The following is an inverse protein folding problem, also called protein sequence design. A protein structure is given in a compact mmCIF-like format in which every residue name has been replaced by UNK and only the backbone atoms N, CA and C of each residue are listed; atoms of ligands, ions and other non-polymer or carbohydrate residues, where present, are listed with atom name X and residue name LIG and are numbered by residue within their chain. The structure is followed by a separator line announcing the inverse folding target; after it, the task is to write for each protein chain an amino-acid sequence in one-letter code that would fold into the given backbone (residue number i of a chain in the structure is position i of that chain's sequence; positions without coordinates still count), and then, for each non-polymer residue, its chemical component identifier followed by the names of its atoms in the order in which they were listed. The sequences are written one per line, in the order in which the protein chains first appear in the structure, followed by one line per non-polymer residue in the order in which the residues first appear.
data_IF_893313222102
#
_entry.id   IF_893313222102
#
_cell.length_a   1.000
_cell.length_b   1.000
_cell.length_c   1.000
_cell.angle_alpha   90.00
_cell.angle_beta   90.00
_cell.angle_gamma   90.00
#
_symmetry.space_group_name_H-M   'P 1'
#
loop_
_entity.id
_entity.type
_entity.pdbx_description
1 polymer ?
#
# COMPACT_ATOMS: atom_id res chain seq x y z
N UNK A 1 32.14 -21.01 -0.69
CA UNK A 1 30.76 -21.75 -0.84
C UNK A 1 29.95 -20.11 -1.56
N UNK A 2 29.90 -20.32 -3.00
CA UNK A 2 28.41 -19.55 -3.28
C UNK A 2 27.35 -20.36 -2.90
N UNK A 3 26.87 -19.39 -2.23
CA UNK A 3 25.35 -19.65 -2.19
C UNK A 3 24.06 -19.61 -3.06
N UNK A 4 23.57 -20.72 -3.19
CA UNK A 4 22.49 -21.04 -4.09
C UNK A 4 21.25 -19.82 -4.59
N UNK A 5 21.42 -19.06 -5.64
CA UNK A 5 20.60 -17.92 -5.57
C UNK A 5 19.71 -18.35 -6.06
N UNK A 6 18.20 -17.49 -5.85
CA UNK A 6 17.09 -18.02 -6.25
C UNK A 6 16.86 -17.77 -7.89
N UNK A 7 16.03 -18.80 -8.90
CA UNK A 7 16.14 -18.57 -10.29
C UNK A 7 14.75 -17.37 -10.88
N UNK A 8 14.82 -16.58 -11.36
CA UNK A 8 13.60 -15.81 -11.88
C UNK A 8 12.17 -16.74 -11.86
N UNK A 9 12.11 -17.85 -12.38
CA UNK A 9 10.96 -18.65 -12.39
C UNK A 9 10.35 -18.64 -10.69
N UNK A 10 11.54 -19.13 -10.19
CA UNK A 10 11.21 -19.04 -8.43
C UNK A 10 10.41 -18.13 -8.30
N UNK A 11 10.86 -17.24 -8.18
CA UNK A 11 10.62 -15.56 -7.66
C UNK A 11 9.19 -15.30 -8.27
N UNK A 12 8.80 -15.59 -9.38
CA UNK A 12 7.66 -15.38 -10.07
C UNK A 12 6.64 -16.07 -9.47
N UNK A 13 6.92 -17.96 -9.40
CA UNK A 13 6.51 -18.82 -8.38
C UNK A 13 5.80 -18.36 -7.18
N UNK A 14 6.50 -17.68 -6.59
CA UNK A 14 6.05 -17.08 -5.16
C UNK A 14 5.81 -16.24 -4.66
N UNK A 15 6.25 -15.25 -5.75
CA UNK A 15 5.53 -13.53 -6.23
C UNK A 15 3.89 -13.95 -6.96
N UNK A 16 3.87 -15.23 -7.07
CA UNK A 16 2.25 -15.26 -7.67
C UNK A 16 1.17 -15.97 -6.23
N UNK A 17 1.86 -16.96 -5.35
CA UNK A 17 1.26 -17.61 -4.70
C UNK A 17 0.99 -16.97 -3.66
N UNK A 18 1.94 -15.32 -3.20
CA UNK A 18 1.97 -14.59 -2.34
C UNK A 18 0.51 -13.72 -2.69
N UNK A 19 0.45 -13.02 -3.69
CA UNK A 19 -0.53 -12.49 -4.81
C UNK A 19 -1.93 -13.12 -4.76
N UNK A 20 -1.88 -14.50 -4.56
CA UNK A 20 -3.32 -15.27 -3.87
C UNK A 20 -4.05 -14.94 -3.05
N UNK A 21 -3.48 -14.09 -2.19
CA UNK A 21 -3.57 -14.05 -0.70
C UNK A 21 -3.62 -12.25 -0.56
N UNK A 22 -2.67 -12.09 -0.82
CA UNK A 22 -2.39 -10.23 -0.70
C UNK A 22 -3.33 -9.64 -1.82
N UNK A 23 -3.63 -9.83 -2.61
CA UNK A 23 -4.80 -9.08 -3.91
C UNK A 23 -6.09 -9.16 -2.44
N UNK A 24 -6.50 -10.16 -1.95
CA UNK A 24 -7.32 -10.43 -1.33
C UNK A 24 -7.27 -9.63 0.29
N UNK A 25 -6.17 -8.95 0.51
CA UNK A 25 -6.18 -8.29 1.96
C UNK A 25 -5.88 -9.56 3.08
N UNK A 26 -5.71 -11.10 2.46
CA UNK A 26 -5.37 -11.97 2.96
C UNK A 26 -4.00 -11.93 3.99
N UNK A 27 -3.61 -11.09 4.22
CA UNK A 27 -2.05 -11.30 5.09
C UNK A 27 -1.45 -12.24 6.01
N UNK A 28 -2.44 -12.94 6.49
CA UNK A 28 -2.32 -13.88 8.11
C UNK A 28 -2.12 -14.78 7.09
N UNK A 29 -2.72 -15.36 6.01
CA UNK A 29 -2.13 -16.37 5.04
C UNK A 29 -1.21 -16.42 4.28
N UNK A 30 -0.82 -15.18 3.60
CA UNK A 30 0.53 -14.84 3.03
C UNK A 30 1.87 -14.64 3.69
N UNK A 31 1.74 -14.37 4.94
CA UNK A 31 2.99 -14.78 5.86
C UNK A 31 3.91 -15.62 5.88
N UNK A 32 2.81 -17.08 6.21
CA UNK A 32 3.94 -18.18 6.03
C UNK A 32 4.77 -18.18 5.12
N UNK A 33 3.97 -18.46 3.49
CA UNK A 33 4.68 -18.43 2.70
C UNK A 33 5.91 -17.74 2.49
N UNK A 34 5.72 -16.05 2.60
CA UNK A 34 6.92 -15.24 1.99
C UNK A 34 7.82 -15.72 3.55
N UNK A 35 7.55 -16.14 4.71
CA UNK A 35 8.61 -16.56 5.63
C UNK A 35 9.60 -17.36 5.22
N UNK A 36 8.72 -18.67 4.68
CA UNK A 36 9.36 -19.81 4.09
C UNK A 36 10.07 -19.68 3.03
N UNK A 37 9.93 -18.84 2.24
CA UNK A 37 11.25 -18.40 1.08
C UNK A 37 11.74 -16.96 1.97
N UNK A 38 11.79 -16.33 2.81
CA UNK A 38 12.82 -15.64 3.50
C UNK A 38 13.80 -16.41 4.54
N UNK A 39 13.66 -17.82 4.93
CA UNK A 39 14.29 -18.86 5.30
C UNK A 39 15.18 -19.58 4.28
N UNK A 40 14.22 -20.03 3.26
CA UNK A 40 15.48 -20.09 2.02
C UNK A 40 16.32 -19.66 1.52
N UNK A 41 15.87 -17.97 1.08
CA UNK A 41 16.96 -17.40 0.71
C UNK A 41 16.81 -15.98 1.65
N UNK A 42 17.56 -15.78 2.59
CA UNK A 42 17.44 -15.35 3.52
C UNK A 42 18.57 -13.50 3.42
N UNK A 43 19.31 -13.70 2.39
CA UNK A 43 20.04 -12.34 1.68
C UNK A 43 19.16 -12.04 0.40
N UNK A 44 18.56 -12.06 0.43
CA UNK A 44 17.96 -12.59 -1.23
C UNK A 44 17.05 -11.02 -1.29
N UNK A 45 17.02 -10.16 -1.47
CA UNK A 45 16.10 -8.59 -1.79
C UNK A 45 14.58 -9.06 -1.53
N UNK A 46 14.44 -9.96 -3.02
CA UNK A 46 12.87 -9.99 -2.78
C UNK A 46 12.07 -10.94 -1.98
N UNK A 47 12.89 -11.83 -1.45
CA UNK A 47 12.23 -12.58 -0.13
C UNK A 47 11.93 -11.51 0.93
N UNK A 48 13.24 -10.66 1.81
CA UNK A 48 13.48 -9.82 2.49
C UNK A 48 12.25 -8.69 1.88
N UNK A 49 12.27 -8.40 0.90
CA UNK A 49 10.85 -7.12 0.49
C UNK A 49 9.46 -8.06 0.78
N UNK A 50 9.24 -9.15 0.37
CA UNK A 50 7.86 -9.54 0.14
C UNK A 50 7.38 -9.95 1.76
N UNK A 51 8.41 -10.20 2.62
CA UNK A 51 8.33 -10.71 4.05
C UNK A 51 7.64 -9.43 4.82
N UNK A 52 8.94 -8.30 4.15
CA UNK A 52 8.70 -7.23 4.99
C UNK A 52 7.26 -6.75 4.79
N UNK A 53 6.82 -6.42 3.59
CA UNK A 53 5.48 -5.83 3.26
C UNK A 53 4.92 -6.51 3.49
N UNK A 54 4.49 -7.98 3.43
CA UNK A 54 3.13 -8.59 4.29
C UNK A 54 3.23 -8.62 5.94
N UNK A 55 4.16 -8.56 6.35
CA UNK A 55 4.69 -8.32 7.89
C UNK A 55 3.98 -7.05 8.65
N UNK A 56 4.18 -5.82 7.77
CA UNK A 56 4.01 -4.37 7.57
C UNK A 56 2.30 -4.25 7.98
N UNK A 57 1.83 -5.11 6.63
CA UNK A 57 0.36 -4.98 5.93
C UNK A 57 -0.74 -5.88 6.80
N UNK A 58 -0.11 -6.80 7.53
CA UNK A 58 -0.60 -7.65 8.36
C UNK A 58 -0.95 -6.94 10.10
N UNK A 59 0.42 -6.19 9.94
CA UNK A 59 -0.25 -5.29 11.63
C UNK A 59 -0.89 -4.34 11.49
N UNK A 60 -1.76 -3.65 10.63
CA UNK A 60 -2.67 -3.20 10.62
C UNK A 60 -3.88 -3.52 10.52
N UNK A 61 -3.98 -4.84 10.68
CA UNK A 61 -5.34 -5.56 11.29
C UNK A 61 -4.53 -6.14 12.95
N UNK A 62 -3.76 -5.70 13.38
CA UNK A 62 -3.33 -5.81 14.75
C UNK A 62 -3.84 -4.75 15.94
N UNK A 63 -4.01 -5.35 17.10
CA UNK A 63 -3.75 -3.95 18.22
C UNK A 63 -3.00 -3.40 18.20
N UNK A 64 -2.81 -2.22 18.76
CA UNK A 64 -1.97 -0.78 18.22
C UNK A 64 -0.48 -1.36 18.69
N UNK A 65 -0.25 -2.31 20.08
CA UNK A 65 0.94 -2.45 20.78
C UNK A 65 1.39 -3.55 19.33
N UNK A 66 0.65 -4.63 19.43
CA UNK A 66 1.41 -5.29 18.18
C UNK A 66 1.70 -4.77 16.54
N UNK A 67 0.65 -3.92 16.17
CA UNK A 67 0.95 -3.35 15.09
C UNK A 67 2.04 -2.41 15.08
N UNK A 68 2.70 -1.27 15.99
CA UNK A 68 3.66 -1.04 16.16
C UNK A 68 5.06 -1.71 16.17
N UNK A 69 5.14 -2.96 16.76
CA UNK A 69 6.31 -4.15 16.72
C UNK A 69 6.39 -4.00 15.51
N UNK A 70 5.37 -5.06 14.90
CA UNK A 70 5.92 -5.48 13.57
C UNK A 70 5.73 -4.53 12.40
N UNK A 71 5.29 -2.87 12.22
CA UNK A 71 5.86 -2.23 11.56
C UNK A 71 7.46 -1.67 11.42
N UNK A 72 7.74 -1.68 13.18
CA UNK A 72 9.05 -1.58 13.33
C UNK A 72 9.88 -2.67 12.37
N UNK A 73 9.54 -3.85 12.77
CA UNK A 73 10.25 -4.92 12.26
C UNK A 73 10.53 -5.02 10.75
N UNK A 74 9.22 -4.43 10.06
CA UNK A 74 9.01 -4.43 8.70
C UNK A 74 10.26 -3.20 8.40
N UNK A 75 10.12 -2.28 8.63
CA UNK A 75 11.17 -0.87 8.66
C UNK A 75 12.59 -1.29 8.73
N UNK A 76 13.01 -2.10 9.54
CA UNK A 76 14.02 -2.78 10.15
C UNK A 76 15.00 -3.27 8.47
N UNK A 77 13.78 -4.27 8.29
CA UNK A 77 14.01 -5.22 7.02
C UNK A 77 14.40 -4.41 6.09
N UNK A 78 13.48 -3.14 5.59
CA UNK A 78 13.29 -2.45 4.11
C UNK A 78 14.37 -1.48 4.73
N UNK A 79 14.92 -0.60 5.22
CA UNK A 79 15.54 0.28 5.18
C UNK A 79 16.97 0.20 4.78
N UNK A 80 17.79 -1.30 5.44
CA UNK A 80 18.72 -1.53 4.87
C UNK A 80 18.50 -2.02 3.12
N UNK A 81 17.32 -2.58 2.61
CA UNK A 81 17.17 -2.88 1.30
C UNK A 81 17.06 -1.13 0.31
N UNK A 82 17.04 -0.23 1.00
CA UNK A 82 16.70 1.07 0.23
C UNK A 82 18.59 1.36 -0.31
N UNK A 83 19.65 0.88 0.66
CA UNK A 83 20.96 1.13 0.36
C UNK A 83 21.43 -0.02 -1.04
N UNK A 84 20.45 -0.79 -1.07
CA UNK A 84 21.17 -2.10 -2.16
C UNK A 84 20.07 -2.30 -3.42
N UNK A 85 19.34 -1.25 -4.02
CA UNK A 85 18.99 -0.70 -4.90
C UNK A 85 19.29 -0.92 -6.57
N UNK A 86 20.60 -0.91 -6.60
CA UNK A 86 21.43 -1.26 -7.61
C UNK A 86 21.46 -2.58 -8.08
N UNK A 87 21.11 -2.80 -9.45
CA UNK A 87 20.96 -3.71 -10.10
C UNK A 87 19.32 -4.39 -9.66
N UNK A 88 18.86 -4.19 -9.38
CA UNK A 88 17.53 -4.36 -8.55
C UNK A 88 16.24 -3.93 -10.11
N UNK A 89 15.07 -4.76 -10.28
CA UNK A 89 14.45 -4.34 -11.00
C UNK A 89 13.29 -2.76 -10.67
N UNK A 90 13.09 -2.19 -12.02
CA UNK A 90 12.10 -1.23 -11.19
C UNK A 90 11.12 -0.93 -10.51
N UNK A 91 10.35 -2.35 -10.54
CA UNK A 91 9.32 -2.42 -10.07
C UNK A 91 9.33 -3.28 -8.26
N UNK A 92 11.22 -3.79 -8.18
CA UNK A 92 11.08 -4.32 -6.93
C UNK A 92 11.78 -2.70 -6.16
N UNK A 93 12.94 -1.89 -6.87
CA UNK A 93 13.23 -0.77 -6.48
C UNK A 93 11.61 0.34 -5.84
N UNK A 94 10.45 0.40 -6.38
CA UNK A 94 9.43 0.87 -6.29
C UNK A 94 8.61 0.76 -5.43
N UNK A 95 8.27 -1.18 -5.43
CA UNK A 95 7.61 -1.82 -4.12
C UNK A 95 8.71 -1.44 -2.82
N UNK A 96 9.61 -1.17 -2.31
CA UNK A 96 10.70 -1.26 -1.42
C UNK A 96 10.50 0.30 -0.87
N UNK A 97 10.82 1.30 -1.92
CA UNK A 97 10.84 2.47 -1.52
C UNK A 97 8.88 3.05 -1.13
N UNK A 98 7.86 2.62 -1.49
CA UNK A 98 6.47 2.80 -1.73
C UNK A 98 6.34 2.15 -0.24
N UNK A 99 6.56 1.16 -0.07
CA UNK A 99 6.83 0.66 1.12
C UNK A 99 7.27 0.96 2.51
N UNK A 100 8.74 1.14 2.44
CA UNK A 100 8.97 2.20 3.41
C UNK A 100 8.40 3.01 4.17
N UNK A 101 7.85 3.71 2.98
CA UNK A 101 7.39 4.88 3.61
C UNK A 101 5.85 4.63 3.88
N UNK A 102 5.58 3.61 3.34
CA UNK A 102 3.74 3.17 4.29
C UNK A 102 4.09 2.68 5.53
N UNK A 103 4.74 2.04 5.86
CA UNK A 103 4.95 1.14 7.12
C UNK A 103 5.55 1.93 8.07
N UNK A 104 6.26 3.08 7.94
CA UNK A 104 6.65 4.27 8.62
C UNK A 104 5.63 5.57 8.91
N UNK A 105 4.37 5.16 7.97
CA UNK A 105 3.57 6.60 7.89
C UNK A 105 4.00 7.78 7.70
N UNK A 106 4.80 7.63 7.05
CA UNK A 106 5.37 8.75 5.95
C UNK A 106 4.70 9.14 5.23
N UNK A 107 3.29 9.45 5.20
CA UNK A 107 3.00 10.09 3.76
C UNK A 107 3.19 10.70 3.16
N UNK A 108 2.90 11.97 3.55
CA UNK A 108 4.46 13.43 3.38
C UNK A 108 5.25 12.76 2.72
N UNK A 109 6.45 12.05 2.90
CA UNK A 109 7.33 11.83 2.54
C UNK A 109 7.05 10.64 0.80
N UNK A 110 5.90 9.92 0.97
CA UNK A 110 5.74 9.27 0.20
C UNK A 110 5.13 10.04 -0.94
N UNK A 111 4.41 10.64 -0.67
CA UNK A 111 3.82 11.95 -1.92
C UNK A 111 5.22 12.70 -2.39
N UNK A 112 6.41 13.22 -1.69
CA UNK A 112 7.43 14.00 -2.26
C UNK A 112 8.45 12.80 -3.14
N UNK A 113 8.09 11.27 -3.12
CA UNK A 113 8.45 10.27 -3.12
C UNK A 113 8.05 10.14 -4.67
N UNK A 114 6.96 10.28 -4.44
CA UNK A 114 5.99 10.04 -5.87
C UNK A 114 6.19 11.12 -6.81
N UNK A 115 6.19 12.34 -6.42
CA UNK A 115 6.77 13.53 -7.33
C UNK A 115 7.67 13.50 -8.27
N UNK A 116 8.78 13.27 -7.43
CA UNK A 116 10.33 13.30 -7.89
C UNK A 116 10.16 12.17 -9.40
N UNK A 117 9.41 10.64 -9.18
CA UNK A 117 9.47 9.96 -9.87
C UNK A 117 8.32 10.59 -11.58
N UNK A 118 6.94 11.17 -11.06
CA UNK A 118 6.46 11.68 -12.09
C UNK A 118 6.97 12.87 -13.06
N UNK A 119 8.12 13.30 -12.15
CA UNK A 119 8.84 14.46 -12.73
C UNK A 119 9.66 14.05 -13.98
N UNK A 120 9.68 12.90 -13.70
CA UNK A 120 11.21 11.94 -14.81
C UNK A 120 10.05 11.06 -15.53
N UNK A 121 8.87 11.29 -15.81
CA UNK A 121 8.15 10.85 -16.70
C UNK A 121 8.05 9.24 -16.20
N UNK A 122 7.45 8.79 -15.04
CA UNK A 122 7.31 7.26 -14.11
C UNK A 122 5.73 7.45 -13.54
N UNK A 123 5.03 6.85 -14.68
CA UNK A 123 3.78 6.69 -14.36
C UNK A 123 3.80 6.05 -12.51
N UNK A 124 4.42 5.60 -12.13
CA UNK A 124 4.31 4.73 -10.75
C UNK A 124 5.16 5.92 -9.83
N UNK A 125 5.25 6.95 -10.14
CA UNK A 125 5.16 8.78 -8.93
C UNK A 125 3.79 8.99 -9.12
N UNK A 126 2.76 8.90 -9.39
CA UNK A 126 1.25 9.45 -9.32
C UNK A 126 1.09 8.12 -8.50
N UNK A 127 1.07 7.20 -9.00
CA UNK A 127 0.58 5.87 -7.95
C UNK A 127 1.32 6.46 -6.84
N UNK A 128 2.26 6.72 -6.22
CA UNK A 128 2.83 6.70 -4.83
C UNK A 128 1.80 8.02 -4.46
N UNK A 129 1.94 9.14 -5.16
CA UNK A 129 1.34 10.08 -5.11
C UNK A 129 -0.22 10.05 -4.49
N UNK A 130 -1.06 9.27 -4.85
CA UNK A 130 -2.18 8.89 -4.85
C UNK A 130 -2.10 8.06 -3.90
N UNK A 131 -1.47 7.26 -3.17
CA UNK A 131 -1.61 6.45 -2.14
C UNK A 131 -1.45 7.35 -0.87
N UNK A 132 -0.14 8.30 -0.87
CA UNK A 132 0.40 8.94 0.22
C UNK A 132 -1.09 10.02 0.35
N UNK A 133 -1.19 10.76 -0.64
CA UNK A 133 -2.12 11.83 -0.44
C UNK A 133 -3.40 11.43 -0.22
N UNK A 134 -3.90 10.39 -0.40
CA UNK A 134 -5.48 9.70 0.31
C UNK A 134 -5.11 9.37 1.60
N UNK A 135 -4.27 8.51 2.30
CA UNK A 135 -3.86 8.18 3.35
C UNK A 135 -3.28 9.22 4.15
N UNK A 136 -2.56 10.62 3.65
CA UNK A 136 -2.41 11.75 4.55
C UNK A 136 -3.98 12.50 4.98
N UNK A 137 -4.99 12.26 4.04
CA UNK A 137 -6.03 13.22 4.00
C UNK A 137 -7.42 12.38 4.98
N UNK A 138 -7.37 11.15 4.82
CA UNK A 138 -8.14 10.32 5.68
C UNK A 138 -7.65 10.57 7.26
N UNK A 139 -6.48 10.09 7.59
CA UNK A 139 -5.67 10.74 8.53
C UNK A 139 -5.88 12.19 9.28
N UNK A 140 -5.54 13.25 8.55
CA UNK A 140 -5.93 14.56 8.96
C UNK A 140 -7.80 14.62 9.37
N UNK A 141 -8.15 14.25 7.93
CA UNK A 141 -10.05 14.02 8.66
C UNK A 141 -10.34 13.58 10.04
N UNK A 142 -10.16 12.44 10.02
CA UNK A 142 -9.78 11.94 11.49
C UNK A 142 -9.49 12.29 12.50
N UNK A 143 -8.46 12.92 12.58
CA UNK A 143 -7.93 13.81 13.53
C UNK A 143 -8.69 15.16 13.40
N UNK A 144 -9.25 15.52 13.38
CA UNK A 144 -9.74 16.97 12.78
C UNK A 144 -8.30 17.83 12.52
N UNK A 145 -7.93 17.19 11.76
CA UNK A 145 -6.95 18.32 11.68
C UNK A 145 -6.79 19.06 9.92
N UNK A 146 -6.55 20.31 9.90
CA UNK A 146 -6.46 21.79 8.76
C UNK A 146 -6.20 20.73 7.74
N UNK A 147 -6.55 20.85 6.84
CA UNK A 147 -5.68 20.72 5.18
C UNK A 147 -5.93 19.49 4.42
N UNK A 148 -7.23 18.84 5.25
CA UNK A 148 -7.64 17.19 4.64
C UNK A 148 -7.81 17.15 3.42
N UNK A 149 -8.71 18.10 3.06
CA UNK A 149 -9.10 18.49 1.79
C UNK A 149 -8.19 18.82 0.53
N UNK A 150 -7.04 19.42 1.45
CA UNK A 150 -5.71 19.45 0.25
C UNK A 150 -5.15 18.39 -0.28
N UNK A 151 -4.94 17.43 0.62
CA UNK A 151 -4.48 16.37 0.58
C UNK A 151 -5.49 14.86 -0.17
N UNK A 152 -6.57 15.30 -0.16
CA UNK A 152 -7.31 14.64 -0.81
C UNK A 152 -7.49 15.08 -2.43
N UNK A 153 -7.10 16.38 -3.04
CA UNK A 153 -7.19 17.08 -4.07
C UNK A 153 -5.95 16.50 -4.50
N UNK A 154 -5.00 16.19 -3.88
CA UNK A 154 -3.75 15.91 -4.32
C UNK A 154 -4.07 14.35 -4.83
N UNK A 155 -4.29 13.38 -4.11
CA UNK A 155 -4.29 11.81 -4.30
C UNK A 155 -5.73 11.98 -5.73
N UNK A 156 -6.50 12.26 -5.44
CA UNK A 156 -7.87 12.15 -6.98
C UNK A 156 -6.84 12.79 -8.18
N UNK A 157 -6.05 13.75 -8.07
CA UNK A 157 -5.07 14.65 -9.10
C UNK A 157 -4.34 13.47 -9.86
N UNK A 158 -3.57 12.41 -8.94
CA UNK A 158 -2.34 11.43 -8.88
C UNK A 158 -3.16 10.65 -9.61
N UNK A 159 -4.59 9.78 -9.17
CA UNK A 159 -5.06 9.16 -9.63
C UNK A 159 -5.74 9.02 -10.90
N UNK A 160 -6.03 10.48 -11.75
CA UNK A 160 -6.53 11.01 -13.26
C UNK A 160 -5.33 10.37 -13.59
N UNK A 161 -4.58 11.38 -13.35
CA UNK A 161 -2.68 10.60 -14.33
C UNK A 161 -2.62 9.18 -14.27
N UNK A 162 -2.76 8.49 -13.24
CA UNK A 162 -1.93 7.33 -13.08
C UNK A 162 -3.30 6.32 -13.78
N UNK A 163 -4.46 6.56 -13.55
CA UNK A 163 -6.05 5.65 -14.47
C UNK A 163 -5.36 3.96 -13.79
N UNK A 164 -6.13 4.25 -12.75
CA UNK A 164 -6.97 3.16 -12.37
C UNK A 164 -7.84 2.05 -12.75
N UNK A 165 -8.24 2.01 -13.77
CA UNK A 165 -8.79 1.26 -14.76
C UNK A 165 -8.49 -0.51 -14.50
N UNK A 166 -6.88 -0.34 -14.72
CA UNK A 166 -6.25 -1.71 -15.10
C UNK A 166 -5.77 -2.42 -13.40
N UNK A 167 -6.07 -1.50 -12.39
CA UNK A 167 -5.49 -1.58 -11.03
C UNK A 167 -6.22 -2.93 -10.41
N UNK A 168 -5.89 -4.55 -10.12
CA UNK A 168 -6.26 -5.79 -9.88
C UNK A 168 -6.81 -5.65 -8.21
N UNK A 169 -5.27 -4.48 -7.45
CA UNK A 169 -5.42 -4.80 -6.23
C UNK A 169 -7.00 -3.76 -5.51
N UNK A 170 -7.16 -4.43 -4.05
CA UNK A 170 -8.44 -3.60 -4.02
C UNK A 170 -8.03 -1.97 -3.37
N UNK A 171 -6.54 -2.14 -2.59
CA UNK A 171 -6.52 -0.72 -1.36
C UNK A 171 -6.11 0.74 -2.27
N UNK A 172 -5.82 0.61 -3.66
CA UNK A 172 -5.90 1.88 -4.44
C UNK A 172 -7.22 2.83 -4.83
N UNK A 173 -8.50 1.62 -5.04
CA UNK A 173 -9.99 2.20 -5.09
C UNK A 173 -10.42 2.39 -3.60
N UNK A 174 -9.75 1.84 -2.93
CA UNK A 174 -9.98 2.50 -1.12
C UNK A 174 -9.66 3.40 -0.88
N UNK A 175 -8.44 3.71 -1.28
CA UNK A 175 -7.54 5.00 -1.12
C UNK A 175 -8.44 6.19 -1.91
N UNK A 176 -9.02 5.77 -3.44
CA UNK A 176 -9.43 7.30 -3.98
C UNK A 176 -11.13 7.34 -3.34
N UNK A 177 -11.94 6.08 -2.71
CA UNK A 177 -12.96 6.72 -1.82
C UNK A 177 -13.06 6.98 -0.68
N UNK A 178 -11.71 6.91 -0.29
CA UNK A 178 -11.37 7.64 0.99
C UNK A 178 -10.73 9.43 0.65
N UNK A 179 -10.61 9.11 -0.45
CA UNK A 179 -10.25 10.73 -0.60
C UNK A 179 -11.22 11.42 -0.83
N UNK A 180 -12.66 10.89 -2.01
CA UNK A 180 -13.75 11.27 -1.95
C UNK A 180 -14.41 11.57 -0.82
N UNK A 181 -14.63 10.48 -0.02
CA UNK A 181 -15.00 11.16 1.45
C UNK A 181 -14.48 11.99 2.40
N UNK A 182 -13.32 12.49 2.14
CA UNK A 182 -12.96 13.47 2.81
C UNK A 182 -13.20 15.23 1.98
N UNK A 183 -13.85 14.75 0.76
CA UNK A 183 -14.15 15.82 -0.11
C UNK A 183 -15.81 16.04 -0.10
N UNK A 184 -16.33 15.19 0.63
CA UNK A 184 -17.82 14.99 0.73
C UNK A 184 -18.70 14.82 -0.21
N UNK A 185 -17.98 13.78 -1.32
CA UNK A 185 -18.30 13.51 -2.94
C UNK A 185 -18.38 12.04 -2.46
N UNK A 186 -20.22 12.20 -1.93
CA UNK A 186 -20.62 10.46 -1.37
C UNK A 186 -20.51 9.63 -2.39
N UNK A 187 -21.67 9.91 -3.70
CA UNK A 187 -21.83 9.40 -4.68
C UNK A 187 -20.30 8.46 -5.46
N UNK A 188 -19.42 9.31 -5.73
CA UNK A 188 -18.40 9.03 -6.40
C UNK A 188 -17.39 7.70 -5.17
N UNK A 189 -17.42 8.20 -3.78
CA UNK A 189 -16.50 7.66 -2.99
C UNK A 189 -17.36 6.18 -2.63
N UNK A 190 -18.89 5.80 -2.86
CA UNK A 190 -19.86 4.89 -2.87
C UNK A 190 -19.17 4.15 -4.06
N UNK A 191 -18.76 4.50 -5.35
CA UNK A 191 -18.35 4.21 -6.87
C UNK A 191 -17.23 3.65 -6.51
N UNK A 192 -16.17 3.75 -5.97
CA UNK A 192 -14.78 4.14 -5.92
C UNK A 192 -14.85 2.71 -4.89
N UNK A 193 -15.56 2.47 -3.70
CA UNK A 193 -15.59 2.12 -2.56
C UNK A 193 -16.25 0.66 -2.84
N UNK A 194 -17.09 0.66 -3.49
CA UNK A 194 -17.67 -0.39 -4.38
C UNK A 194 -16.92 -1.57 -5.21
N UNK A 195 -15.95 -0.95 -5.75
CA UNK A 195 -14.92 -1.01 -6.87
C UNK A 195 -13.91 -1.96 -5.57
N UNK A 196 -13.58 -1.30 -4.86
CA UNK A 196 -12.32 -1.81 -3.33
C UNK A 196 -13.03 -3.31 -3.39
N UNK A 197 -14.70 -3.25 -2.54
CA UNK A 197 -15.44 -4.65 -2.16
C UNK A 197 -15.39 -5.40 -3.39
N UNK A 198 -15.56 -5.19 -4.50
CA UNK A 198 -15.42 -6.08 -5.64
C UNK A 198 -13.96 -6.76 -6.06
N UNK A 199 -13.04 -5.86 -5.47
CA UNK A 199 -11.33 -6.28 -5.76
C UNK A 199 -11.09 -7.42 -5.11
N UNK A 200 -11.47 -6.78 -3.67
CA UNK A 200 -10.87 -7.81 -2.50
C UNK A 200 -12.11 -8.77 -1.86
N UNK A 201 -13.23 -9.18 -2.89
CA UNK A 201 -14.23 -9.99 -2.65
C UNK A 201 -14.99 -9.91 -1.42
N UNK A 202 -15.27 -9.12 -1.02
CA UNK A 202 -15.67 -8.31 0.37
C UNK A 202 -16.98 -7.24 -0.02
N UNK A 203 -17.59 -7.67 1.34
CA UNK A 203 -19.40 -6.41 0.85
C UNK A 203 -18.66 -4.92 1.49
N UNK A 204 -18.92 -4.17 1.09
CA UNK A 204 -18.81 -2.51 1.22
C UNK A 204 -18.88 -2.74 3.00
N UNK A 205 -19.60 -3.22 3.35
CA UNK A 205 -19.92 -3.36 4.89
C UNK A 205 -18.71 -3.83 5.77
N UNK A 206 -17.91 -4.19 5.13
CA UNK A 206 -16.61 -5.32 5.79
C UNK A 206 -16.18 -4.69 6.69
N UNK A 207 -15.48 -4.35 7.76
CA UNK A 207 -14.69 -3.72 8.66
C UNK A 207 -13.64 -3.15 7.97
N UNK A 208 -12.75 -3.77 7.08
CA UNK A 208 -12.37 -2.66 6.25
C UNK A 208 -12.56 -1.22 5.39
N UNK A 209 -13.41 -1.29 5.01
CA UNK A 209 -14.87 0.10 4.65
C UNK A 209 -15.12 0.47 5.72
N UNK A 210 -15.29 -0.03 6.91
CA UNK A 210 -16.25 1.01 7.97
C UNK A 210 -15.60 2.22 8.34
N UNK A 211 -14.18 3.21 8.06
CA UNK A 211 -14.08 4.21 8.46
C UNK A 211 -14.31 5.33 7.33
N UNK A 212 -14.00 4.75 6.11
CA UNK A 212 -14.92 5.35 4.75
C UNK A 212 -16.54 5.69 4.95
N UNK A 213 -16.85 4.25 4.77
CA UNK A 213 -18.28 4.31 4.78
C UNK A 213 -19.16 5.26 5.98
N UNK A 214 -18.22 5.41 7.07
CA UNK A 214 -18.45 5.89 8.57
C UNK A 214 -18.96 7.75 7.86
N UNK A 215 -17.55 8.15 7.17
CA UNK A 215 -17.37 9.31 6.63
C UNK A 215 -18.08 9.86 5.48
N UNK A 216 -18.38 8.94 4.71
CA UNK A 216 -19.34 8.95 3.60
C UNK A 216 -20.63 8.87 4.07
N UNK A 217 -21.15 8.21 5.32
CA UNK A 217 -22.25 8.87 5.69
C UNK A 217 -23.06 9.81 6.84
N UNK A 218 -21.43 10.46 7.29
CA UNK A 218 -21.95 11.40 8.18
C UNK A 218 -22.64 12.66 7.24
N UNK A 219 -23.69 13.66 8.11
CA UNK A 219 -24.51 14.61 7.47
C UNK A 219 -23.35 15.50 7.27
N UNK A 220 -23.32 15.91 6.42
CA UNK A 220 -22.56 17.74 5.95
C UNK A 220 -23.06 18.00 7.09
N UNK A 221 -21.93 18.97 7.97
CA UNK A 221 -22.28 19.54 9.15
C UNK A 221 -22.51 20.84 7.95
#
# INVERSE_FOLDING_TARGET
MMRERPTTEWKEKIGAEIARYTHRGDYRRALPVARAALKRYPREAFCRFQYAKILGDWADELPPARKKKLKREAIAILKPLLRSLAGEQPKTRFGICLNYYYQREDFPGMVRFGRRLAARGDRQGHYAVGIGGGLEALRRKQSGKARATGWARTSLAAWKRYDLSREKYYFPHYIEAAAHAVLDRRAEGLRSLRRAARASGRTIRDWEFADVLSILNAKGD
#
